data_IF_411247181728
#
_entry.id   IF_411247181728
#
_cell.length_a   1.000
_cell.length_b   1.000
_cell.length_c   1.000
_cell.angle_alpha   90.00
_cell.angle_beta   90.00
_cell.angle_gamma   90.00
#
_symmetry.space_group_name_H-M   'P 1'
#
loop_
_entity.id
_entity.type
_entity.pdbx_description
1 polymer ?
#
# COMPACT_ATOMS: atom_id res chain seq x y z
N UNK A 1 0.69 4.23 12.86
CA UNK A 1 1.35 3.98 11.58
C UNK A 1 1.21 4.79 10.57
N UNK A 2 2.91 4.91 9.82
CA UNK A 2 3.13 5.96 8.63
C UNK A 2 2.58 5.02 7.28
N UNK A 3 2.02 5.80 6.37
CA UNK A 3 1.30 5.90 5.35
C UNK A 3 2.62 4.25 4.64
N UNK A 4 3.91 4.47 4.42
CA UNK A 4 4.51 3.74 4.18
C UNK A 4 4.59 2.20 5.11
N UNK A 5 4.80 2.28 6.50
CA UNK A 5 4.28 0.74 6.91
C UNK A 5 3.17 0.18 6.51
N UNK A 6 2.03 0.88 6.15
CA UNK A 6 0.67 0.63 5.96
C UNK A 6 0.87 0.16 4.93
N UNK A 7 1.39 0.64 3.88
CA UNK A 7 1.80 -0.04 2.55
C UNK A 7 2.59 -1.39 2.44
N UNK A 8 3.67 -1.23 2.99
CA UNK A 8 4.22 -2.84 3.61
C UNK A 8 3.53 -3.70 4.15
N UNK A 9 2.61 -3.30 4.95
CA UNK A 9 1.90 -4.51 5.91
C UNK A 9 0.80 -5.03 4.52
N UNK A 10 0.48 -4.01 3.78
CA UNK A 10 -0.39 -4.97 2.66
C UNK A 10 0.11 -5.52 1.92
N UNK A 11 1.32 -5.57 1.56
CA UNK A 11 1.89 -5.90 0.77
C UNK A 11 2.55 -7.62 1.50
N UNK A 12 2.59 -7.77 2.53
CA UNK A 12 2.31 -8.63 3.40
C UNK A 12 1.03 -9.59 3.45
N UNK A 13 0.02 -9.30 3.66
CA UNK A 13 -1.24 -9.61 3.42
C UNK A 13 -1.56 -9.88 1.92
N UNK A 14 -1.05 -8.61 1.34
CA UNK A 14 -1.51 -9.57 -0.34
C UNK A 14 -0.54 -11.03 -0.85
N UNK A 15 0.27 -10.50 -0.52
CA UNK A 15 1.43 -11.87 -0.88
C UNK A 15 0.87 -13.24 -0.05
N UNK A 16 0.17 -13.29 1.32
CA UNK A 16 -0.24 -13.91 1.84
C UNK A 16 -1.33 -14.37 1.01
N UNK A 17 -2.25 -13.37 0.85
CA UNK A 17 -3.59 -14.33 -0.05
C UNK A 17 -3.25 -14.90 -1.52
N UNK A 18 -2.43 -14.74 -1.80
CA UNK A 18 -1.54 -15.07 -3.08
C UNK A 18 -0.73 -16.25 -2.99
N UNK A 19 -1.10 -16.60 -1.37
CA UNK A 19 0.13 -18.11 -1.11
C UNK A 19 1.58 -17.89 -1.62
N UNK A 20 2.10 -17.07 -1.51
CA UNK A 20 3.29 -16.82 -1.31
C UNK A 20 3.82 -16.63 0.10
N UNK A 21 3.21 -16.63 1.20
CA UNK A 21 3.33 -16.89 2.48
C UNK A 21 4.98 -15.89 2.70
N UNK A 22 4.26 -14.55 1.89
CA UNK A 22 6.13 -13.61 2.25
C UNK A 22 5.27 -12.07 2.04
N UNK A 23 5.46 -11.30 2.38
CA UNK A 23 5.60 -9.92 1.40
C UNK A 23 5.91 -9.95 0.05
N UNK A 24 4.63 -9.74 -1.04
CA UNK A 24 4.81 -9.41 -2.54
C UNK A 24 6.27 -8.34 -2.86
N UNK A 25 7.14 -8.04 -3.35
CA UNK A 25 7.74 -7.79 -3.28
C UNK A 25 7.45 -6.04 -4.54
N UNK A 26 8.15 -4.91 -4.16
CA UNK A 26 7.94 -3.88 -5.23
C UNK A 26 7.49 -3.86 -7.01
N UNK A 27 8.06 -4.98 -7.52
CA UNK A 27 8.11 -5.55 -8.41
C UNK A 27 6.54 -5.94 -8.66
N UNK A 28 6.28 -6.65 -8.25
CA UNK A 28 5.57 -7.74 -8.35
C UNK A 28 3.95 -7.09 -8.14
N UNK A 29 4.29 -6.51 -6.92
CA UNK A 29 3.23 -5.42 -6.99
C UNK A 29 2.79 -4.29 -8.33
N UNK A 30 3.28 -4.01 -8.64
CA UNK A 30 3.44 -3.51 -10.07
C UNK A 30 2.86 -3.91 -11.08
N UNK A 31 3.38 -5.30 -11.43
CA UNK A 31 2.95 -6.08 -12.27
C UNK A 31 1.40 -6.27 -11.87
N UNK A 32 1.41 -6.68 -10.89
CA UNK A 32 -0.37 -7.37 -10.02
C UNK A 32 -0.66 -6.32 -10.73
N UNK A 33 -1.05 -4.71 -10.31
CA UNK A 33 -1.60 -3.84 -10.71
C UNK A 33 -1.68 -4.07 -11.80
N UNK A 34 -1.01 -4.21 -13.19
CA UNK A 34 -0.76 -4.00 -14.60
C UNK A 34 -2.05 -5.24 -14.80
N UNK A 35 -1.76 -6.09 -14.47
CA UNK A 35 -2.72 -8.06 -15.08
C UNK A 35 -3.93 -7.46 -14.13
N UNK A 36 -4.22 -7.17 -13.11
CA UNK A 36 -5.65 -7.28 -12.24
C UNK A 36 -6.65 -5.99 -12.58
N UNK A 37 -5.78 -4.97 -12.74
CA UNK A 37 -6.94 -3.54 -13.13
C UNK A 37 -6.17 -2.68 -14.51
N UNK A 38 -5.40 -2.79 -14.87
CA UNK A 38 -4.79 -2.42 -16.36
C UNK A 38 -4.74 -1.24 -15.87
N UNK A 39 -4.00 -1.01 -14.83
CA UNK A 39 -3.15 0.56 -14.36
C UNK A 39 -1.68 0.49 -14.50
N UNK A 40 -1.19 1.36 -14.45
CA UNK A 40 0.07 1.73 -14.13
C UNK A 40 0.39 2.37 -12.88
N UNK A 41 1.71 1.98 -11.89
CA UNK A 41 2.06 2.57 -10.95
C UNK A 41 3.78 2.09 -11.33
N UNK A 42 4.47 3.24 -11.18
CA UNK A 42 6.01 3.00 -11.38
C UNK A 42 6.23 2.18 -10.03
N UNK A 43 7.88 1.05 -9.99
CA UNK A 43 8.32 0.53 -8.67
C UNK A 43 8.65 1.85 -7.78
N UNK A 44 9.30 2.68 -8.64
CA UNK A 44 10.25 3.88 -7.99
C UNK A 44 9.48 4.54 -6.95
N UNK A 45 7.96 4.94 -7.36
CA UNK A 45 6.91 5.55 -6.63
C UNK A 45 6.18 5.23 -5.48
N UNK A 46 6.35 3.56 -5.98
CA UNK A 46 5.75 2.20 -4.77
C UNK A 46 6.96 2.76 -3.95
N UNK A 47 8.43 2.76 -4.35
CA UNK A 47 9.43 2.90 -2.90
C UNK A 47 9.59 4.01 -2.52
N UNK A 48 9.36 5.41 -2.85
CA UNK A 48 9.39 6.49 -2.41
C UNK A 48 8.25 6.91 -1.27
N UNK A 49 7.01 6.29 -1.55
CA UNK A 49 5.88 6.04 -0.92
C UNK A 49 6.68 5.57 0.63
N UNK A 50 6.76 4.13 0.69
CA UNK A 50 7.61 3.09 1.98
C UNK A 50 8.82 3.44 2.23
N UNK A 51 9.51 3.80 1.57
CA UNK A 51 10.33 4.50 2.07
C UNK A 51 10.01 6.48 2.54
N UNK A 52 8.99 6.63 2.75
CA UNK A 52 8.66 8.17 3.57
C UNK A 52 9.27 9.35 2.53
N UNK A 53 9.50 9.27 1.86
CA UNK A 53 9.90 10.30 0.44
C UNK A 53 8.74 11.00 -0.50
N UNK A 54 7.49 10.02 0.04
CA UNK A 54 6.36 10.47 -0.40
C UNK A 54 5.38 10.35 0.42
N UNK A 55 5.14 10.99 1.56
CA UNK A 55 4.64 10.73 2.59
C UNK A 55 3.18 11.16 2.33
N UNK A 56 2.67 11.40 1.32
CA UNK A 56 1.04 11.83 0.39
C UNK A 56 1.19 11.37 -0.63
N UNK A 57 -0.23 10.26 -0.87
CA UNK A 57 -0.31 10.53 -1.67
C UNK A 57 -1.51 11.36 -2.87
N UNK A 58 -1.10 10.85 -4.13
CA UNK A 58 -2.43 11.45 -4.63
C UNK A 58 -3.79 10.95 -4.70
N UNK A 59 -5.08 11.53 -4.91
CA UNK A 59 -6.07 11.03 -5.21
C UNK A 59 -6.25 9.80 -6.10
N UNK A 60 -5.06 9.88 -7.48
CA UNK A 60 -5.56 8.97 -8.53
C UNK A 60 -4.58 7.31 -7.41
N UNK A 61 -3.16 7.98 -7.30
CA UNK A 61 -2.73 6.47 -6.83
C UNK A 61 -3.88 6.11 -5.67
N UNK A 62 -4.06 6.96 -4.57
CA UNK A 62 -4.41 6.26 -3.10
C UNK A 62 -5.57 5.27 -3.86
N UNK A 63 -6.75 5.59 -4.36
CA UNK A 63 -8.03 4.81 -5.24
C UNK A 63 -7.08 4.01 -5.88
N UNK A 64 -6.19 4.00 -6.34
CA UNK A 64 -5.38 2.90 -7.19
C UNK A 64 -4.99 1.85 -6.13
N UNK A 65 -4.27 2.36 -5.56
CA UNK A 65 -3.83 1.43 -4.29
C UNK A 65 -4.62 0.89 -3.08
N UNK A 66 -6.02 1.69 -3.03
CA UNK A 66 -7.05 1.03 -2.35
C UNK A 66 -7.79 -0.08 -3.04
N UNK A 67 -8.01 0.13 -4.17
CA UNK A 67 -8.71 -0.52 -5.05
C UNK A 67 -7.94 -2.29 -5.19
N UNK A 68 -6.79 -1.83 -5.26
CA UNK A 68 -5.79 -3.06 -5.36
C UNK A 68 -5.55 -3.57 -3.81
N UNK A 69 -5.42 -3.13 -3.06
CA UNK A 69 -5.10 -3.77 -1.24
C UNK A 69 -6.43 -4.53 -1.27
N UNK A 70 -7.85 -3.65 -1.74
CA UNK A 70 -9.10 -3.85 -0.96
C UNK A 70 -8.99 -3.10 -0.01
N UNK A 71 -8.88 -1.90 -0.01
CA UNK A 71 -9.07 -1.40 1.70
C UNK A 71 -9.67 -0.19 1.42
N UNK A 72 -10.17 0.84 2.59
CA UNK A 72 -11.02 2.12 2.35
C UNK A 72 -9.64 2.70 1.97
N UNK A 73 -9.88 4.40 1.18
CA UNK A 73 -8.81 4.94 0.51
C UNK A 73 -8.14 5.23 1.64
N UNK A 74 -9.68 6.08 2.94
CA UNK A 74 -9.05 6.59 4.44
C UNK A 74 -7.81 5.65 4.93
N UNK A 75 -7.73 4.50 4.65
CA UNK A 75 -6.89 3.58 5.55
C UNK A 75 -5.41 4.29 5.44
N UNK A 76 -4.92 4.87 3.64
CA UNK A 76 -3.87 4.99 2.84
C UNK A 76 -3.80 6.33 3.49
N UNK A 77 -3.63 6.76 4.60
CA UNK A 77 -2.83 8.07 5.12
C UNK A 77 -2.01 7.35 6.25
N UNK A 78 -0.91 8.23 6.45
CA UNK A 78 -0.42 7.88 8.11
C UNK A 78 -1.29 8.48 9.29
N UNK A 79 -1.37 7.75 10.02
CA UNK A 79 -2.48 7.91 11.64
C UNK A 79 -2.17 9.00 12.02
N UNK A 80 -2.75 9.54 12.76
CA UNK A 80 -2.89 11.19 13.48
C UNK A 80 -1.98 10.87 15.17
N UNK A 81 -1.45 12.00 15.13
CA UNK A 81 -0.65 12.08 16.78
C UNK A 81 -1.93 11.23 17.51
N UNK A 82 -1.53 10.72 18.39
CA UNK A 82 -2.23 10.09 19.59
C UNK A 82 -3.14 8.77 19.21
N UNK A 83 -3.27 8.75 17.60
CA UNK A 83 -4.03 7.23 17.61
C UNK A 83 -3.73 6.17 18.10
N UNK A 84 -4.20 5.38 18.68
CA UNK A 84 -4.24 4.02 19.47
C UNK A 84 -5.03 3.11 19.03
N UNK A 85 -4.63 1.93 18.71
CA UNK A 85 -5.36 0.73 18.38
C UNK A 85 -6.14 0.22 19.65
N UNK A 86 -5.46 0.36 20.82
CA UNK A 86 -5.76 -0.53 21.56
C UNK A 86 -6.52 -0.06 22.95
N UNK A 87 -7.72 -0.38 23.32
CA UNK A 87 -9.10 -0.31 24.20
C UNK A 87 -8.01 0.38 25.30
N UNK A 88 -8.00 1.94 25.50
CA UNK A 88 -7.33 2.53 26.69
C UNK A 88 -8.67 2.39 27.79
#
# INVERSE_FOLDING_TARGET
>A
MLLGEKIRYLREVEGSLRGLNRAMTQQEVVEAIHSDLGATLSQSYLSQIENGHRPHLTNASRSLLARFFKVHPGYLVSDPEGYATELV
#
